data_IF_125990473254
#
_entry.id   IF_125990473254
#
_cell.length_a   1.000
_cell.length_b   1.000
_cell.length_c   1.000
_cell.angle_alpha   90.00
_cell.angle_beta   90.00
_cell.angle_gamma   90.00
#
_symmetry.space_group_name_H-M   'P 1'
#
loop_
_entity.id
_entity.type
_entity.pdbx_description
1 polymer ?
#
# COMPACT_ATOMS: atom_id res chain seq x y z
N UNK A 1 -21.73 12.07 -65.88
CA UNK A 1 -22.51 12.09 -64.59
C UNK A 1 -22.16 11.04 -64.07
N UNK A 2 -21.40 10.98 -63.23
CA UNK A 2 -20.81 9.60 -62.77
C UNK A 2 -20.41 9.55 -61.37
N UNK A 3 -21.85 9.22 -60.22
CA UNK A 3 -21.70 10.14 -58.68
C UNK A 3 -21.04 8.35 -58.25
N UNK A 4 -19.37 8.45 -57.65
CA UNK A 4 -19.10 7.84 -57.12
C UNK A 4 -19.45 7.80 -55.40
N UNK A 5 -19.96 6.80 -55.58
CA UNK A 5 -20.07 6.20 -53.85
C UNK A 5 -18.78 6.26 -52.84
N UNK A 6 -19.10 6.72 -51.89
CA UNK A 6 -17.61 6.76 -51.22
C UNK A 6 -17.93 5.62 -49.81
N UNK A 7 -17.35 4.47 -49.92
CA UNK A 7 -17.29 3.61 -49.10
C UNK A 7 -16.70 4.41 -47.57
N UNK A 8 -17.46 3.77 -46.84
CA UNK A 8 -17.24 4.59 -45.31
C UNK A 8 -16.81 3.05 -45.05
N UNK A 9 -14.99 2.96 -44.99
CA UNK A 9 -14.74 1.94 -43.77
C UNK A 9 -15.04 2.02 -42.49
N UNK A 10 -15.81 1.06 -41.71
CA UNK A 10 -16.13 1.11 -40.14
C UNK A 10 -14.34 0.19 -40.01
N UNK A 11 -13.79 1.53 -38.62
CA UNK A 11 -12.56 1.04 -37.71
C UNK A 11 -12.96 -0.02 -36.61
N UNK A 12 -12.74 -1.51 -36.32
CA UNK A 12 -13.00 -1.98 -35.75
C UNK A 12 -13.09 -1.30 -34.74
N UNK A 13 -13.61 -1.21 -33.89
CA UNK A 13 -13.60 -0.28 -32.66
C UNK A 13 -13.16 -1.22 -31.06
N UNK A 14 -11.91 -1.00 -30.55
CA UNK A 14 -11.33 -1.45 -29.69
C UNK A 14 -11.65 -2.68 -29.22
N UNK A 15 -10.65 -3.51 -29.50
CA UNK A 15 -10.43 -5.10 -28.96
C UNK A 15 -9.66 -4.44 -27.48
N UNK A 16 -11.25 -4.77 -26.28
CA UNK A 16 -10.77 -4.41 -25.37
C UNK A 16 -9.67 -5.73 -25.09
N UNK A 17 -8.48 -5.04 -24.37
CA UNK A 17 -7.48 -5.51 -24.03
C UNK A 17 -7.46 -6.03 -22.38
N UNK A 18 -8.14 -7.30 -22.13
CA UNK A 18 -8.10 -8.07 -20.80
C UNK A 18 -6.86 -7.51 -20.17
N UNK A 19 -6.64 -6.45 -19.32
CA UNK A 19 -6.03 -6.28 -18.27
C UNK A 19 -6.03 -7.36 -16.92
N UNK A 20 -5.49 -8.15 -17.47
CA UNK A 20 -4.56 -8.84 -16.39
C UNK A 20 -5.01 -8.59 -14.56
N UNK A 21 -5.98 -8.05 -14.27
CA UNK A 21 -6.77 -7.66 -13.02
C UNK A 21 -5.74 -8.54 -12.39
N UNK A 22 -4.94 -8.28 -11.49
CA UNK A 22 -4.01 -8.80 -10.89
C UNK A 22 -4.77 -9.17 -9.41
N UNK A 23 -5.40 -10.76 -9.74
CA UNK A 23 -6.37 -10.62 -8.65
C UNK A 23 -5.49 -11.81 -7.47
N UNK A 24 -4.85 -11.15 -6.65
CA UNK A 24 -4.26 -11.16 -5.40
C UNK A 24 -4.85 -12.63 -4.73
N UNK A 25 -4.20 -14.29 -4.69
CA UNK A 25 -5.01 -14.82 -4.38
C UNK A 25 -4.77 -15.31 -3.14
N UNK A 26 -5.66 -14.67 -2.53
CA UNK A 26 -5.34 -15.33 -0.99
C UNK A 26 -5.85 -16.82 0.24
N UNK A 27 -4.58 -17.61 -0.33
CA UNK A 27 -4.54 -18.66 -0.25
C UNK A 27 -4.93 -18.72 1.63
N UNK A 28 -5.68 -19.09 1.93
CA UNK A 28 -5.91 -19.22 4.11
C UNK A 28 -5.31 -20.38 3.98
N UNK A 29 -4.54 -21.90 3.14
CA UNK A 29 -4.00 -22.52 3.39
C UNK A 29 -2.11 -22.09 3.48
N UNK A 30 -1.72 -21.23 2.71
CA UNK A 30 -0.53 -20.06 2.63
C UNK A 30 -1.10 -19.58 4.35
N UNK A 31 -1.56 -18.92 4.94
CA UNK A 31 -2.10 -18.35 5.61
C UNK A 31 -2.12 -18.61 7.35
N UNK A 32 -2.71 -20.16 7.35
CA UNK A 32 -3.26 -20.48 8.15
C UNK A 32 -2.69 -22.22 8.92
N UNK A 33 -1.66 -22.52 8.17
CA UNK A 33 -0.93 -23.85 8.06
C UNK A 33 0.08 -23.70 9.06
N UNK A 34 0.09 -22.96 10.44
CA UNK A 34 1.18 -22.88 11.44
C UNK A 34 2.51 -22.33 10.38
N UNK A 35 2.69 -22.27 9.21
CA UNK A 35 3.86 -21.80 8.94
C UNK A 35 3.51 -19.93 8.47
N UNK A 36 4.37 -19.66 9.35
CA UNK A 36 4.04 -17.55 9.11
C UNK A 36 4.53 -17.36 7.92
N UNK A 37 3.24 -16.82 7.23
CA UNK A 37 2.86 -16.12 6.12
C UNK A 37 4.04 -14.47 5.86
N UNK A 38 4.47 -14.36 4.49
CA UNK A 38 4.91 -12.90 4.60
C UNK A 38 4.19 -11.74 4.01
N UNK A 39 3.73 -11.00 4.06
CA UNK A 39 2.53 -10.43 3.43
C UNK A 39 3.08 -9.27 3.11
N UNK A 40 2.89 -8.59 2.06
CA UNK A 40 3.80 -7.13 1.42
C UNK A 40 2.53 -6.00 1.12
N UNK A 41 2.72 -4.80 2.52
CA UNK A 41 0.88 -4.33 2.22
C UNK A 41 1.84 -2.90 1.40
N UNK A 42 1.23 -2.19 0.13
CA UNK A 42 1.58 -0.72 -0.27
C UNK A 42 0.56 0.01 1.03
N UNK A 43 0.70 0.77 1.48
CA UNK A 43 -0.04 2.27 2.19
C UNK A 43 0.51 3.08 1.42
N UNK A 44 -0.74 4.03 1.30
CA UNK A 44 -0.79 5.57 0.34
C UNK A 44 -0.91 6.45 1.43
N UNK A 45 -0.42 7.32 2.18
CA UNK A 45 -1.01 8.02 3.09
C UNK A 45 -1.10 9.63 2.74
N UNK A 46 -2.28 10.45 2.82
CA UNK A 46 -2.30 11.89 2.32
C UNK A 46 -3.17 12.50 3.07
N UNK A 47 -2.67 13.72 2.87
CA UNK A 47 -3.34 15.22 2.83
C UNK A 47 -3.36 15.79 2.20
N UNK A 48 -4.61 16.54 1.46
CA UNK A 48 -4.84 17.35 0.45
C UNK A 48 -3.78 17.28 -1.08
N UNK A 49 -3.02 17.42 -1.29
CA UNK A 49 -2.47 16.89 -2.59
C UNK A 49 -1.12 16.34 -2.30
N UNK A 50 -0.07 16.14 -0.73
CA UNK A 50 0.34 15.71 -0.39
C UNK A 50 0.53 14.26 -0.44
N UNK A 51 1.13 13.62 -1.01
CA UNK A 51 0.83 11.85 -0.56
C UNK A 51 1.93 11.12 -0.11
N UNK A 52 2.18 10.03 0.72
CA UNK A 52 3.41 9.42 0.64
C UNK A 52 3.21 7.76 0.60
N UNK A 53 3.50 7.07 -0.21
CA UNK A 53 4.03 5.60 -0.49
C UNK A 53 4.53 4.88 0.16
N UNK A 54 4.67 3.89 0.96
CA UNK A 54 5.14 2.85 1.61
C UNK A 54 4.97 1.40 1.22
N UNK A 55 5.95 0.65 1.55
CA UNK A 55 5.71 -0.73 1.46
C UNK A 55 6.11 -1.42 2.76
N UNK A 56 5.23 -1.88 3.43
CA UNK A 56 5.19 -2.24 4.63
C UNK A 56 5.32 -4.31 5.00
N UNK A 57 6.48 -4.96 5.20
CA UNK A 57 6.55 -6.39 5.26
C UNK A 57 6.12 -6.36 6.81
N UNK A 58 4.83 -7.25 6.45
CA UNK A 58 4.15 -8.13 7.87
C UNK A 58 4.36 -9.31 8.14
N UNK A 59 5.21 -9.94 8.81
CA UNK A 59 4.94 -11.36 9.03
C UNK A 59 4.31 -11.67 10.53
N UNK A 60 3.38 -12.89 10.44
CA UNK A 60 2.72 -13.64 11.53
C UNK A 60 1.95 -14.32 10.39
N UNK A 61 0.52 -14.57 12.11
CA UNK A 61 -0.34 -15.35 11.68
C UNK A 61 -1.62 -14.32 11.50
N UNK A 62 -1.43 -13.54 10.73
CA UNK A 62 -2.34 -11.95 10.68
C UNK A 62 -3.24 -12.31 9.41
N UNK A 63 -4.54 -12.27 9.29
CA UNK A 63 -5.34 -12.56 8.42
C UNK A 63 -6.24 -11.43 8.24
N UNK A 64 -6.76 -11.32 6.85
CA UNK A 64 -7.45 -10.27 6.34
C UNK A 64 -7.40 -8.63 6.54
N UNK A 65 -7.99 -8.22 6.86
CA UNK A 65 -8.07 -7.05 7.02
C UNK A 65 -7.24 -6.69 8.35
N UNK A 66 -7.16 -7.43 9.02
CA UNK A 66 -6.09 -7.17 10.89
C UNK A 66 -5.03 -7.26 10.18
N UNK A 67 -4.06 -7.50 8.84
CA UNK A 67 -2.82 -7.27 8.00
C UNK A 67 -2.66 -5.92 7.70
N UNK A 68 -3.69 -5.26 7.41
CA UNK A 68 -3.60 -3.64 7.27
C UNK A 68 -3.51 -2.87 8.44
N UNK A 69 -4.46 -2.76 9.26
CA UNK A 69 -3.86 -2.44 10.77
C UNK A 69 -2.36 -2.71 11.59
N UNK A 70 -2.17 -4.14 11.09
CA UNK A 70 -0.86 -4.20 12.10
C UNK A 70 -0.13 -3.83 10.80
N UNK A 71 0.05 -3.60 9.91
CA UNK A 71 1.24 -2.84 8.44
C UNK A 71 0.74 -1.38 8.94
N UNK A 72 0.13 -0.46 9.51
CA UNK A 72 -0.37 0.49 9.66
C UNK A 72 0.80 0.79 11.37
N UNK A 73 0.31 0.10 12.53
CA UNK A 73 1.15 0.19 13.42
C UNK A 73 2.31 -0.30 13.36
N UNK A 74 3.15 -1.05 12.69
CA UNK A 74 4.86 -1.53 12.03
C UNK A 74 4.86 -0.44 11.83
N UNK A 75 4.61 0.26 11.10
CA UNK A 75 4.66 1.53 10.15
C UNK A 75 4.98 2.12 11.23
N UNK A 76 4.33 2.74 12.05
CA UNK A 76 3.92 3.95 13.04
C UNK A 76 5.42 3.43 14.18
N UNK A 77 5.39 2.36 13.98
CA UNK A 77 6.76 2.06 15.06
C UNK A 77 8.28 2.12 14.34
N UNK A 78 8.32 2.31 12.71
CA UNK A 78 9.49 2.80 12.07
C UNK A 78 9.73 4.23 12.16
N UNK A 79 8.44 5.29 12.46
CA UNK A 79 9.03 6.11 12.72
C UNK A 79 9.29 6.99 14.18
N UNK A 80 9.25 5.68 14.80
CA UNK A 80 9.42 6.18 16.42
C UNK A 80 11.05 6.83 16.19
N UNK A 81 11.36 7.30 17.39
CA UNK A 81 13.17 8.06 17.15
C UNK A 81 13.77 7.10 17.75
N UNK A 82 14.84 6.86 17.61
CA UNK A 82 16.12 6.01 18.63
C UNK A 82 16.04 6.36 19.78
N UNK A 83 16.09 5.04 20.89
CA UNK A 83 15.31 5.57 22.34
C UNK A 83 17.14 6.80 23.01
N UNK A 84 17.92 7.14 22.17
CA UNK A 84 18.85 7.51 22.79
C UNK A 84 18.57 9.30 22.30
N UNK A 85 17.30 9.83 21.25
CA UNK A 85 17.19 11.17 21.04
C UNK A 85 16.21 12.41 21.92
N UNK A 86 17.10 13.24 22.15
CA UNK A 86 16.14 14.05 23.65
C UNK A 86 14.63 14.01 23.67
N UNK A 87 14.49 14.06 24.75
CA UNK A 87 13.27 13.57 25.82
C UNK A 87 11.63 13.37 25.25
N UNK A 88 11.79 14.70 24.22
CA UNK A 88 10.25 15.16 23.43
C UNK A 88 10.44 14.78 21.85
N UNK A 89 10.72 14.05 21.13
CA UNK A 89 10.60 13.97 19.69
C UNK A 89 9.23 13.16 19.21
N UNK A 90 8.58 14.00 18.88
CA UNK A 90 7.38 12.93 18.31
C UNK A 90 7.52 12.44 16.60
N UNK A 91 6.95 10.90 16.87
CA UNK A 91 6.85 10.74 15.02
C UNK A 91 7.02 11.55 14.47
N UNK A 92 6.99 11.45 13.29
CA UNK A 92 6.79 11.99 12.39
C UNK A 92 6.98 11.80 10.81
N UNK A 93 6.10 12.22 9.65
CA UNK A 93 5.86 11.61 8.75
C UNK A 93 5.78 12.75 7.90
N UNK A 94 7.10 12.57 6.67
CA UNK A 94 7.47 13.76 5.24
C UNK A 94 6.01 13.19 4.52
N UNK A 95 5.52 13.97 3.65
CA UNK A 95 5.26 13.51 2.44
C UNK A 95 5.39 14.67 1.19
N UNK A 96 5.29 14.45 -0.01
CA UNK A 96 5.48 15.21 -1.19
C UNK A 96 4.57 15.74 -1.95
N UNK A 97 4.34 16.47 -2.61
CA UNK A 97 3.30 17.04 -3.68
C UNK A 97 3.94 16.17 -5.45
N UNK A 98 3.71 17.23 -6.24
CA UNK A 98 3.93 16.84 -7.27
C UNK A 98 4.86 18.19 -7.68
N UNK A 99 5.24 18.97 -7.36
CA UNK A 99 5.97 20.25 -7.24
C UNK A 99 7.21 19.99 -6.07
N UNK A 100 7.54 19.18 -5.76
CA UNK A 100 8.07 18.26 -4.62
C UNK A 100 8.74 19.27 -3.04
N UNK A 101 7.36 20.41 -3.19
CA UNK A 101 6.99 20.63 -1.57
C UNK A 101 6.51 19.25 -0.91
N UNK A 102 7.45 19.55 0.15
CA UNK A 102 7.83 18.78 1.17
C UNK A 102 6.53 19.07 2.71
N UNK A 103 5.76 18.56 3.16
CA UNK A 103 5.12 18.75 4.00
C UNK A 103 4.87 17.82 5.38
N UNK A 104 5.49 18.16 6.51
CA UNK A 104 6.02 17.82 7.59
C UNK A 104 4.94 17.58 8.70
N UNK A 105 4.40 16.47 9.12
CA UNK A 105 3.23 16.31 10.04
C UNK A 105 3.89 15.06 11.23
N UNK A 106 3.65 15.91 11.97
CA UNK A 106 4.08 14.98 13.40
C UNK A 106 2.79 14.97 14.24
N UNK A 107 3.52 13.20 15.09
CA UNK A 107 2.14 13.14 16.24
C UNK A 107 2.11 13.80 17.48
N UNK A 108 1.66 15.42 16.97
CA UNK A 108 2.17 16.18 18.20
C UNK A 108 0.70 15.58 19.64
N UNK A 109 -0.36 15.18 19.12
CA UNK A 109 -1.21 14.66 20.27
C UNK A 109 -0.88 13.37 20.91
N UNK A 110 0.14 12.90 20.38
CA UNK A 110 0.35 11.15 20.95
C UNK A 110 -1.03 10.34 20.64
N UNK A 111 -1.49 10.72 19.75
CA UNK A 111 -2.55 9.77 19.30
C UNK A 111 -1.94 8.05 18.89
N UNK A 112 -0.98 7.97 18.34
CA UNK A 112 -0.05 6.61 18.26
C UNK A 112 -0.58 6.20 15.96
N UNK A 113 -0.63 4.74 16.51
CA UNK A 113 -1.15 4.67 15.09
C UNK A 113 -2.11 5.34 14.65
N UNK A 114 -2.75 5.32 15.34
CA UNK A 114 -4.90 5.80 14.89
C UNK A 114 -4.37 7.45 13.96
N UNK A 115 -3.32 8.01 14.14
CA UNK A 115 -3.10 9.43 13.87
C UNK A 115 -2.58 9.12 11.70
N UNK A 116 -1.82 7.74 11.72
CA UNK A 116 -2.03 7.69 10.42
C UNK A 116 -3.09 6.79 9.76
N UNK A 117 -4.12 6.07 10.72
CA UNK A 117 -5.53 5.81 10.35
C UNK A 117 -6.46 6.94 9.52
N UNK A 118 -6.18 7.71 10.05
CA UNK A 118 -6.79 9.29 9.72
C UNK A 118 -6.76 9.51 7.99
N UNK A 119 -5.24 9.41 7.89
CA UNK A 119 -4.63 9.65 6.75
C UNK A 119 -4.21 8.81 6.15
N UNK A 120 -5.18 7.47 6.12
CA UNK A 120 -4.93 6.69 4.97
C UNK A 120 -5.47 6.72 4.00
N UNK A 121 -5.19 6.90 2.76
CA UNK A 121 -6.17 7.45 1.57
C UNK A 121 -5.99 5.61 1.13
N UNK A 122 -5.46 4.48 0.98
CA UNK A 122 -5.51 3.37 0.35
C UNK A 122 -4.31 2.65 1.36
N UNK A 123 -5.02 1.13 1.20
CA UNK A 123 -4.13 0.16 1.43
C UNK A 123 -4.55 -1.30 0.42
N UNK A 124 -3.45 -1.52 0.51
CA UNK A 124 -3.18 -2.73 -0.51
C UNK A 124 -1.99 -3.96 -0.51
N UNK A 125 -3.28 -4.91 -0.07
CA UNK A 125 -1.89 -6.46 -0.03
C UNK A 125 -1.27 -6.80 -1.37
N UNK A 126 0.16 -5.87 -2.10
CA UNK A 126 0.41 -6.59 -3.01
C UNK A 126 1.22 -7.95 -2.94
N UNK A 127 1.77 -8.56 -2.19
CA UNK A 127 2.76 -9.78 -2.41
C UNK A 127 2.00 -10.11 -1.43
N UNK A 128 1.97 -12.02 -1.32
CA UNK A 128 1.94 -12.84 -0.28
C UNK A 128 2.84 -14.26 -0.34
N UNK A 129 3.91 -14.25 0.04
CA UNK A 129 4.90 -15.00 0.31
C UNK A 129 4.96 -16.36 1.20
N UNK A 130 5.24 -17.73 1.11
CA UNK A 130 5.06 -19.14 1.72
C UNK A 130 6.61 -18.34 2.94
N UNK A 131 6.40 -18.43 4.14
CA UNK A 131 8.07 -19.34 4.64
C UNK A 131 8.77 -20.22 4.10
N UNK A 132 9.90 -20.09 3.49
CA UNK A 132 10.58 -20.95 3.16
C UNK A 132 10.97 -21.51 4.18
N UNK A 133 10.87 -23.62 4.33
CA UNK A 133 11.58 -23.99 5.48
C UNK A 133 12.70 -23.81 4.85
N UNK A 134 14.07 -23.54 5.17
CA UNK A 134 15.21 -23.93 5.18
C UNK A 134 15.74 -25.49 4.60
N UNK A 135 15.39 -26.35 4.02
CA UNK A 135 16.21 -28.00 3.89
C UNK A 135 17.15 -27.96 4.37
N UNK A 136 17.38 -28.54 5.43
CA UNK A 136 18.38 -28.82 6.18
C UNK A 136 19.28 -29.86 6.53
#
# INVERSE_FOLDING_TARGET
MTTKACRWAATPCCTLRTEWRFSLNYDPVLTCSGNYAKQTVRLVFGLWEYRHTTEVEVKGNVRGLDVIDYAVERFYESLLPEADADEYTFPALDMSDESFNVLHCADEDDQGADWLKDMLVSAEIVKIEPHKRQER
#
